data_IF_554634948619
#
_entry.id   IF_554634948619
#
_cell.length_a   1.000
_cell.length_b   1.000
_cell.length_c   1.000
_cell.angle_alpha   90.00
_cell.angle_beta   90.00
_cell.angle_gamma   90.00
#
_symmetry.space_group_name_H-M   'P 1'
#
loop_
_entity.id
_entity.type
_entity.pdbx_description
1 polymer ?
#
# COMPACT_ATOMS: atom_id res chain seq x y z
N UNK A 1 26.00 14.47 -53.59
CA UNK A 1 25.74 13.47 -54.85
C UNK A 1 26.62 13.54 -56.00
N UNK A 2 26.81 11.91 -56.36
CA UNK A 2 27.62 11.37 -57.38
C UNK A 2 26.75 12.17 -58.63
N UNK A 3 27.06 12.53 -59.95
CA UNK A 3 26.92 13.24 -61.31
C UNK A 3 26.66 11.98 -61.76
N UNK A 4 25.38 11.75 -62.05
CA UNK A 4 24.64 10.91 -62.86
C UNK A 4 24.44 11.75 -64.34
N UNK A 5 25.13 11.12 -65.27
CA UNK A 5 24.70 11.23 -66.70
C UNK A 5 24.12 10.62 -67.31
N UNK A 6 22.74 10.81 -67.89
CA UNK A 6 21.90 9.73 -68.62
C UNK A 6 21.68 10.12 -69.64
N UNK A 7 21.88 9.31 -70.54
CA UNK A 7 21.26 9.37 -71.97
C UNK A 7 19.76 7.94 -71.80
N UNK A 8 19.05 8.12 -73.16
CA UNK A 8 18.00 8.00 -72.88
C UNK A 8 18.01 5.95 -72.72
N UNK A 9 18.91 5.72 -72.99
CA UNK A 9 19.14 4.06 -72.87
C UNK A 9 20.59 3.67 -71.60
N UNK A 10 21.42 4.42 -71.61
CA UNK A 10 22.71 4.65 -70.63
C UNK A 10 22.81 5.48 -69.60
N UNK A 11 23.00 4.97 -67.90
CA UNK A 11 23.62 5.98 -67.01
C UNK A 11 24.73 5.38 -66.91
N UNK A 12 25.49 6.50 -66.19
CA UNK A 12 26.91 6.40 -65.67
C UNK A 12 27.11 7.02 -64.60
N UNK A 13 27.88 6.12 -63.21
CA UNK A 13 28.01 6.98 -61.85
C UNK A 13 29.16 7.21 -62.06
N UNK A 14 29.94 8.27 -61.67
CA UNK A 14 31.23 8.60 -61.29
C UNK A 14 31.61 8.86 -59.88
N UNK A 15 32.38 7.64 -59.65
CA UNK A 15 32.89 8.05 -58.12
C UNK A 15 34.41 8.84 -58.05
N UNK A 16 34.58 9.47 -57.64
CA UNK A 16 35.57 10.57 -57.71
C UNK A 16 36.93 9.81 -55.93
N UNK A 17 37.69 9.40 -57.18
CA UNK A 17 38.77 8.66 -55.77
C UNK A 17 39.93 9.26 -55.48
N UNK A 18 40.33 10.05 -54.59
CA UNK A 18 41.75 10.01 -54.28
C UNK A 18 42.68 9.31 -53.15
N UNK A 19 43.39 8.49 -54.35
CA UNK A 19 44.23 7.51 -53.35
C UNK A 19 45.16 8.45 -52.60
N UNK A 20 45.50 8.11 -51.00
CA UNK A 20 46.67 8.23 -50.55
C UNK A 20 47.25 7.86 -51.13
N UNK A 21 48.48 8.93 -51.84
CA UNK A 21 50.03 8.79 -52.56
C UNK A 21 50.54 9.45 -51.67
N UNK A 22 51.87 9.12 -51.43
CA UNK A 22 52.88 10.04 -50.72
C UNK A 22 53.15 10.99 -51.35
N UNK A 23 53.19 12.22 -51.04
CA UNK A 23 53.32 13.79 -51.75
C UNK A 23 54.10 13.53 -52.84
N UNK A 24 53.66 14.18 -54.10
CA UNK A 24 53.58 14.78 -54.92
C UNK A 24 53.04 14.62 -56.53
N UNK A 25 52.05 13.67 -56.30
CA UNK A 25 51.03 13.43 -57.61
C UNK A 25 49.78 12.96 -56.84
N UNK A 26 48.67 14.35 -57.52
CA UNK A 26 47.57 14.21 -57.43
C UNK A 26 46.89 13.49 -58.56
N UNK A 27 46.69 11.90 -58.80
CA UNK A 27 46.27 11.11 -59.79
C UNK A 27 45.03 11.11 -59.35
N UNK A 28 44.35 11.71 -59.92
CA UNK A 28 42.79 11.66 -59.92
C UNK A 28 41.91 10.33 -60.72
N UNK A 29 42.11 9.43 -59.65
CA UNK A 29 41.27 8.18 -60.32
C UNK A 29 40.23 7.92 -60.57
N UNK A 30 39.30 7.82 -61.15
CA UNK A 30 37.95 8.19 -61.41
C UNK A 30 37.53 6.45 -61.81
N UNK A 31 36.93 5.87 -61.21
CA UNK A 31 35.97 4.64 -61.44
C UNK A 31 34.53 5.29 -62.38
N UNK A 32 34.27 4.25 -63.13
CA UNK A 32 32.63 5.01 -63.69
C UNK A 32 32.12 3.58 -64.05
N UNK A 33 30.73 3.47 -63.16
CA UNK A 33 29.95 2.54 -63.40
C UNK A 33 29.09 2.99 -64.60
N UNK A 34 28.98 2.06 -65.75
CA UNK A 34 28.02 1.87 -66.58
C UNK A 34 26.94 1.04 -66.65
N UNK A 35 25.92 1.06 -66.70
CA UNK A 35 24.85 0.36 -66.70
C UNK A 35 23.29 1.13 -67.87
N UNK A 36 22.62 -0.44 -68.64
CA UNK A 36 21.75 0.27 -69.16
C UNK A 36 20.62 0.84 -68.05
N UNK A 37 19.97 1.69 -68.71
CA UNK A 37 18.38 1.63 -67.84
C UNK A 37 17.19 1.74 -68.98
N UNK A 38 16.84 0.53 -69.57
CA UNK A 38 15.57 0.87 -69.98
C UNK A 38 14.27 0.04 -69.43
N UNK A 39 13.16 0.66 -69.45
CA UNK A 39 12.16 -0.02 -68.80
C UNK A 39 11.80 -1.71 -69.72
N UNK A 40 11.56 -2.52 -68.79
CA UNK A 40 11.73 -3.99 -69.11
C UNK A 40 12.83 -4.97 -69.31
N UNK A 41 14.53 -4.33 -69.66
CA UNK A 41 15.62 -4.45 -69.40
C UNK A 41 16.11 -5.10 -67.88
N UNK A 42 16.06 -3.70 -67.31
CA UNK A 42 16.36 -4.00 -65.76
C UNK A 42 15.28 -4.17 -64.59
N UNK A 43 15.13 -4.72 -63.95
CA UNK A 43 14.63 -4.62 -62.85
C UNK A 43 15.45 -3.87 -61.62
N UNK A 44 14.73 -2.88 -61.05
CA UNK A 44 15.30 -1.99 -59.56
C UNK A 44 15.37 -2.35 -58.79
N UNK A 45 16.39 -2.50 -57.72
CA UNK A 45 16.47 -2.94 -56.74
C UNK A 45 16.07 -2.26 -55.66
N UNK A 46 14.83 -2.83 -54.66
CA UNK A 46 14.30 -2.07 -54.15
C UNK A 46 15.52 -2.02 -53.01
N UNK A 47 15.81 -0.75 -52.54
CA UNK A 47 16.01 -0.13 -51.45
C UNK A 47 15.34 0.49 -50.22
N UNK A 48 15.99 0.83 -49.07
CA UNK A 48 15.57 1.73 -47.87
C UNK A 48 15.66 2.82 -48.60
N UNK A 49 16.26 3.69 -49.40
CA UNK A 49 15.93 5.18 -50.26
C UNK A 49 14.97 5.06 -51.41
N UNK A 50 14.73 3.84 -51.82
CA UNK A 50 13.64 3.79 -52.89
C UNK A 50 14.27 2.54 -53.39
N UNK A 51 13.49 2.18 -55.32
CA UNK A 51 13.95 1.70 -56.15
C UNK A 51 15.24 2.10 -56.52
N UNK A 52 16.41 1.80 -57.15
CA UNK A 52 17.61 1.74 -57.33
C UNK A 52 17.57 1.04 -58.17
N UNK A 53 18.55 1.21 -59.46
CA UNK A 53 19.37 0.62 -60.36
C UNK A 53 20.73 -0.14 -60.15
N UNK A 54 20.81 -0.94 -60.22
CA UNK A 54 22.35 -2.04 -59.94
C UNK A 54 23.58 -1.54 -60.24
N UNK A 55 23.68 -0.54 -60.96
CA UNK A 55 24.79 0.09 -61.44
C UNK A 55 25.16 0.87 -60.18
N UNK A 56 24.04 1.91 -60.47
CA UNK A 56 23.89 3.16 -58.96
C UNK A 56 24.16 2.20 -57.24
N UNK A 57 23.32 1.24 -57.03
CA UNK A 57 23.62 0.42 -56.17
C UNK A 57 25.23 0.12 -55.88
N UNK A 58 26.04 -0.80 -57.31
CA UNK A 58 27.57 -1.30 -56.99
C UNK A 58 28.18 0.49 -56.92
N UNK A 59 27.86 1.25 -57.26
CA UNK A 59 29.03 2.31 -57.30
C UNK A 59 28.41 2.83 -55.72
N UNK A 60 27.72 2.80 -55.27
CA UNK A 60 27.28 3.31 -53.89
C UNK A 60 28.23 2.39 -53.26
N UNK A 61 28.04 1.16 -53.24
CA UNK A 61 28.66 0.19 -52.79
C UNK A 61 30.73 0.00 -52.80
N UNK A 62 31.09 0.23 -54.11
CA UNK A 62 31.99 0.55 -53.86
C UNK A 62 32.60 2.14 -52.99
N UNK A 63 32.00 3.37 -53.42
CA UNK A 63 31.85 4.37 -52.90
C UNK A 63 31.86 4.44 -51.28
N UNK A 64 31.71 3.56 -50.36
CA UNK A 64 31.24 3.10 -49.02
C UNK A 64 32.44 2.33 -48.70
N UNK A 65 33.16 1.55 -49.68
CA UNK A 65 34.29 0.47 -49.07
C UNK A 65 35.45 1.66 -49.30
N UNK A 66 35.70 2.33 -50.38
CA UNK A 66 36.71 2.94 -50.84
C UNK A 66 37.01 3.97 -49.81
N UNK A 67 35.64 4.48 -49.51
CA UNK A 67 35.51 5.90 -48.15
C UNK A 67 36.08 4.94 -47.12
N UNK A 68 36.00 4.12 -46.69
CA UNK A 68 36.01 3.62 -45.43
C UNK A 68 35.10 3.67 -44.51
N UNK A 69 33.76 4.25 -44.98
CA UNK A 69 32.47 4.10 -44.07
C UNK A 69 31.55 3.32 -43.90
N UNK A 70 32.42 2.04 -44.42
CA UNK A 70 31.41 0.41 -44.31
C UNK A 70 30.99 0.62 -42.84
N UNK A 71 29.53 0.12 -42.86
CA UNK A 71 29.54 -0.25 -40.88
C UNK A 71 30.39 -1.76 -41.25
N UNK A 72 30.95 -1.36 -39.88
CA UNK A 72 31.44 -2.63 -39.25
C UNK A 72 30.47 -3.37 -38.16
N UNK A 73 30.83 -4.64 -38.05
CA UNK A 73 30.22 -5.74 -36.99
C UNK A 73 31.69 -6.88 -36.24
N UNK A 74 31.60 -6.22 -35.36
CA UNK A 74 32.85 -7.18 -34.72
C UNK A 74 32.49 -8.64 -34.49
N UNK A 75 33.60 -9.70 -34.88
CA UNK A 75 33.29 -10.74 -34.04
C UNK A 75 32.49 -11.27 -33.21
N UNK A 76 33.00 -9.96 -32.38
CA UNK A 76 33.19 -10.49 -30.61
C UNK A 76 31.75 -9.77 -29.99
N UNK A 77 31.30 -9.15 -30.88
CA UNK A 77 30.19 -8.32 -30.78
C UNK A 77 28.88 -8.87 -29.92
N UNK A 78 29.08 -10.10 -30.39
CA UNK A 78 27.44 -11.18 -29.65
C UNK A 78 28.17 -10.98 -28.36
N UNK A 79 29.47 -11.84 -28.08
CA UNK A 79 29.48 -11.75 -26.35
C UNK A 79 29.43 -10.34 -25.34
N UNK A 80 29.85 -9.28 -26.00
CA UNK A 80 30.09 -7.79 -26.00
C UNK A 80 28.96 -7.56 -25.21
N UNK A 81 27.63 -7.93 -26.35
CA UNK A 81 26.44 -7.24 -25.98
C UNK A 81 26.02 -8.09 -25.02
N UNK A 82 26.44 -9.34 -24.82
CA UNK A 82 25.92 -10.44 -23.68
C UNK A 82 26.42 -9.48 -21.95
N UNK A 83 27.54 -9.71 -22.10
CA UNK A 83 28.44 -9.10 -20.91
C UNK A 83 28.04 -7.75 -20.57
N UNK A 84 27.34 -6.84 -21.23
CA UNK A 84 26.94 -5.13 -21.51
C UNK A 84 25.24 -5.88 -20.66
N UNK A 85 24.48 -6.45 -20.84
CA UNK A 85 23.29 -7.14 -20.59
C UNK A 85 23.39 -7.33 -18.81
N UNK A 86 24.35 -8.51 -19.07
CA UNK A 86 24.88 -8.71 -17.69
C UNK A 86 25.56 -8.14 -16.44
N UNK A 87 26.13 -7.00 -16.96
CA UNK A 87 26.61 -5.56 -16.05
C UNK A 87 25.44 -4.91 -15.58
N UNK A 88 24.88 -4.28 -16.61
CA UNK A 88 23.59 -3.42 -16.81
C UNK A 88 22.23 -4.20 -16.01
N UNK A 89 22.18 -5.16 -15.91
CA UNK A 89 21.49 -6.05 -15.43
C UNK A 89 21.58 -6.10 -13.43
N UNK A 90 22.62 -6.48 -13.18
CA UNK A 90 23.45 -6.64 -12.00
C UNK A 90 23.26 -4.90 -11.71
N UNK A 91 23.65 -4.27 -11.98
CA UNK A 91 23.48 -2.42 -11.98
C UNK A 91 22.17 -1.89 -11.60
N UNK A 92 20.81 -2.54 -12.56
CA UNK A 92 19.73 -2.22 -12.14
C UNK A 92 19.11 -2.68 -11.23
N UNK A 93 19.24 -4.29 -10.93
CA UNK A 93 18.84 -4.92 -10.32
C UNK A 93 19.18 -4.28 -8.50
N UNK A 94 20.50 -3.93 -8.20
CA UNK A 94 21.30 -3.40 -6.95
C UNK A 94 20.97 -1.50 -7.16
N UNK A 95 21.00 -0.91 -8.31
CA UNK A 95 20.17 0.23 -7.99
C UNK A 95 18.56 0.20 -7.75
N UNK A 96 17.89 -0.41 -8.19
CA UNK A 96 16.38 -0.50 -7.94
C UNK A 96 16.12 -1.64 -6.16
N UNK A 97 16.90 -2.50 -5.90
CA UNK A 97 16.73 -2.86 -4.88
C UNK A 97 16.89 -1.51 -3.53
N UNK A 98 17.40 -0.83 -3.62
CA UNK A 98 17.99 0.64 -2.91
C UNK A 98 16.96 1.95 -3.30
N UNK A 99 16.51 2.36 -4.13
CA UNK A 99 15.73 2.95 -3.99
C UNK A 99 14.15 3.00 -4.16
N UNK A 100 13.64 3.88 -4.07
CA UNK A 100 12.14 4.04 -3.68
C UNK A 100 11.60 3.83 -4.77
N UNK A 101 10.35 3.18 -5.05
CA UNK A 101 9.16 2.83 -5.92
C UNK A 101 8.82 4.37 -6.69
N UNK A 102 9.34 5.28 -6.74
CA UNK A 102 8.59 6.85 -6.91
C UNK A 102 9.90 7.03 -8.01
N UNK A 103 11.14 6.83 -7.59
CA UNK A 103 12.52 6.87 -8.33
C UNK A 103 12.63 5.48 -9.56
N UNK A 104 12.11 4.74 -9.33
CA UNK A 104 12.31 3.70 -10.14
C UNK A 104 11.96 4.13 -12.33
N UNK A 105 10.67 5.05 -12.33
CA UNK A 105 10.71 5.01 -13.88
C UNK A 105 11.55 5.99 -14.16
N UNK A 106 12.30 7.11 -13.43
CA UNK A 106 13.36 7.65 -13.89
C UNK A 106 14.37 7.24 -14.34
N UNK A 107 14.88 6.46 -12.98
CA UNK A 107 16.40 5.31 -13.04
C UNK A 107 16.37 5.05 -14.57
N UNK A 108 14.66 3.97 -14.90
CA UNK A 108 14.78 3.15 -15.79
C UNK A 108 14.79 3.95 -17.52
N UNK A 109 14.49 5.19 -17.66
CA UNK A 109 14.66 6.44 -18.53
C UNK A 109 15.79 6.87 -18.77
N UNK A 110 16.97 6.73 -17.82
CA UNK A 110 17.86 6.92 -17.70
C UNK A 110 19.01 5.66 -18.65
N UNK A 111 18.47 4.58 -18.05
CA UNK A 111 18.94 3.39 -18.96
C UNK A 111 19.34 3.07 -20.18
N UNK A 112 17.75 3.52 -20.53
CA UNK A 112 17.06 2.97 -21.75
C UNK A 112 17.89 4.07 -22.31
N UNK A 113 17.93 5.27 -22.33
CA UNK A 113 18.05 6.45 -22.68
C UNK A 113 20.00 6.63 -23.25
N UNK A 114 20.15 5.96 -21.73
CA UNK A 114 21.84 5.39 -22.11
C UNK A 114 22.26 4.79 -23.17
N UNK A 115 21.34 3.83 -23.25
CA UNK A 115 21.36 2.70 -23.80
C UNK A 115 21.59 3.01 -25.42
N UNK A 116 20.56 3.06 -25.95
CA UNK A 116 20.06 3.75 -27.10
C UNK A 116 21.19 4.76 -27.49
N UNK A 117 21.75 5.88 -26.86
CA UNK A 117 22.44 6.89 -27.05
C UNK A 117 23.43 6.11 -27.55
N UNK A 118 24.44 5.27 -26.46
CA UNK A 118 25.84 4.81 -27.09
C UNK A 118 25.44 4.11 -28.31
N UNK A 119 24.39 3.00 -28.60
CA UNK A 119 24.09 2.82 -30.04
C UNK A 119 24.01 3.27 -30.82
N UNK A 120 23.58 4.95 -31.08
CA UNK A 120 23.61 5.76 -32.13
C UNK A 120 24.46 6.14 -32.45
N UNK A 121 25.47 6.96 -31.04
CA UNK A 121 27.11 7.00 -31.14
C UNK A 121 27.96 6.24 -31.85
N UNK A 122 27.76 4.80 -31.58
CA UNK A 122 28.30 4.19 -32.08
C UNK A 122 28.32 3.92 -33.81
N UNK A 123 26.97 4.31 -33.83
CA UNK A 123 26.86 3.68 -35.21
C UNK A 123 27.32 5.02 -35.99
N UNK A 124 27.00 6.12 -35.46
CA UNK A 124 27.09 7.66 -36.05
C UNK A 124 28.27 8.09 -36.02
N UNK A 125 29.09 7.91 -35.38
CA UNK A 125 31.03 8.26 -35.18
C UNK A 125 31.77 7.19 -35.53
N UNK A 126 31.55 6.16 -35.41
CA UNK A 126 32.34 4.80 -35.18
C UNK A 126 32.23 3.73 -36.62
N UNK A 127 30.96 4.00 -36.87
CA UNK A 127 30.57 3.16 -37.88
C UNK A 127 30.55 1.69 -37.83
N UNK A 128 30.13 1.32 -35.98
CA UNK A 128 30.22 0.34 -35.79
C UNK A 128 28.66 0.14 -35.35
N UNK A 129 28.36 -1.28 -35.63
CA UNK A 129 27.18 -1.66 -35.70
C UNK A 129 26.77 -2.79 -34.68
N UNK A 130 26.10 -2.50 -33.51
CA UNK A 130 25.77 -2.89 -32.12
C UNK A 130 24.38 -3.18 -31.91
N UNK A 131 23.87 -4.24 -31.20
CA UNK A 131 22.48 -4.69 -31.76
C UNK A 131 22.28 -4.16 -30.29
N UNK A 132 21.27 -3.07 -29.67
CA UNK A 132 20.72 -2.43 -28.92
C UNK A 132 19.46 -3.02 -28.82
N UNK A 133 18.83 -3.88 -29.27
CA UNK A 133 17.05 -4.28 -29.26
C UNK A 133 17.05 -5.28 -28.06
N UNK A 134 18.35 -6.15 -28.07
CA UNK A 134 18.43 -7.37 -27.12
C UNK A 134 18.53 -6.14 -25.72
N UNK A 135 19.64 -5.32 -25.38
CA UNK A 135 20.18 -4.90 -24.35
C UNK A 135 18.22 -3.94 -23.72
N UNK A 136 17.95 -3.67 -24.68
CA UNK A 136 16.82 -2.61 -23.95
C UNK A 136 15.94 -3.46 -23.60
N UNK A 137 15.84 -4.62 -23.91
CA UNK A 137 14.50 -5.77 -24.31
C UNK A 137 14.79 -6.35 -22.63
N UNK A 138 15.84 -6.80 -22.62
CA UNK A 138 16.41 -7.41 -21.13
C UNK A 138 16.52 -6.13 -20.06
N UNK A 139 16.36 -4.79 -20.49
CA UNK A 139 16.41 -3.99 -19.68
C UNK A 139 14.54 -3.43 -18.80
N UNK A 140 13.99 -3.74 -20.18
CA UNK A 140 12.44 -3.70 -19.72
C UNK A 140 12.49 -4.80 -18.88
N UNK A 141 12.44 -6.25 -19.17
CA UNK A 141 12.15 -6.48 -18.79
C UNK A 141 12.36 -7.18 -17.42
N UNK A 142 14.18 -6.79 -16.74
CA UNK A 142 14.29 -6.75 -15.83
C UNK A 142 13.34 -5.38 -14.84
N UNK A 143 13.46 -4.27 -14.86
CA UNK A 143 12.37 -3.22 -14.82
C UNK A 143 10.99 -3.80 -14.37
N UNK A 144 10.39 -4.51 -14.92
CA UNK A 144 9.61 -4.95 -14.63
C UNK A 144 9.32 -6.34 -13.72
N UNK A 145 9.88 -7.23 -13.48
CA UNK A 145 10.46 -7.96 -12.46
C UNK A 145 10.58 -7.09 -11.13
N UNK A 146 11.56 -6.09 -11.37
CA UNK A 146 12.16 -5.31 -9.91
C UNK A 146 10.85 -4.75 -9.42
N UNK A 147 9.93 -3.90 -10.10
CA UNK A 147 9.18 -3.30 -9.79
C UNK A 147 8.02 -4.06 -9.15
N UNK A 148 7.43 -5.39 -10.01
CA UNK A 148 6.23 -6.65 -9.36
C UNK A 148 7.41 -7.10 -8.16
N UNK A 149 8.31 -7.30 -8.01
CA UNK A 149 8.58 -7.77 -6.78
C UNK A 149 8.59 -6.38 -5.77
N UNK A 150 9.43 -5.33 -5.62
CA UNK A 150 9.15 -4.22 -4.75
C UNK A 150 7.39 -3.81 -4.62
N UNK A 151 6.65 -4.24 -5.37
CA UNK A 151 4.94 -3.42 -5.16
C UNK A 151 4.83 -4.79 -4.63
N UNK A 152 4.97 -6.10 -4.39
CA UNK A 152 4.51 -7.46 -4.10
C UNK A 152 4.91 -7.47 -2.68
N UNK A 153 6.03 -6.72 -1.97
CA UNK A 153 7.25 -7.33 -0.91
C UNK A 153 6.23 -5.83 -0.14
N UNK A 154 6.43 -4.53 -0.39
CA UNK A 154 5.44 -3.70 -0.01
C UNK A 154 4.05 -3.66 0.39
N UNK A 155 3.35 -4.43 -0.67
CA UNK A 155 2.27 -5.04 -0.23
C UNK A 155 1.45 -6.23 0.86
N UNK A 156 2.77 -7.19 0.74
CA UNK A 156 2.74 -8.16 1.78
C UNK A 156 2.82 -7.41 3.31
N UNK A 157 4.10 -6.29 3.12
CA UNK A 157 4.08 -5.89 4.39
C UNK A 157 2.97 -4.99 5.01
N UNK A 158 2.46 -4.59 4.24
CA UNK A 158 1.24 -3.69 4.36
C UNK A 158 -0.05 -5.01 5.51
N UNK A 159 -0.60 -6.12 4.51
CA UNK A 159 -0.99 -7.20 4.62
C UNK A 159 -0.81 -7.82 5.97
N UNK A 160 0.69 -8.04 6.17
CA UNK A 160 1.02 -8.68 7.37
C UNK A 160 0.97 -7.68 8.58
N UNK A 161 1.35 -6.07 8.94
CA UNK A 161 1.10 -5.36 9.79
C UNK A 161 -0.65 -5.34 9.92
N UNK A 162 -1.48 -4.82 8.75
CA UNK A 162 -2.59 -5.32 8.74
C UNK A 162 -3.23 -6.60 9.84
N UNK A 163 -2.69 -7.50 9.62
CA UNK A 163 -3.51 -9.05 10.11
C UNK A 163 -2.62 -8.88 11.44
N UNK A 164 -1.52 -8.55 11.92
CA UNK A 164 -0.95 -8.54 13.12
C UNK A 164 -1.35 -7.52 14.10
N UNK A 165 -1.87 -6.63 13.66
CA UNK A 165 -2.56 -5.15 14.78
C UNK A 165 -3.52 -5.52 14.87
N UNK A 166 -3.98 -6.04 13.57
CA UNK A 166 -6.17 -6.49 13.79
C UNK A 166 -6.33 -6.79 14.93
N UNK A 167 -5.50 -7.47 15.16
CA UNK A 167 -5.89 -8.52 16.51
C UNK A 167 -5.75 -8.10 17.50
N UNK A 168 -5.60 -6.66 18.03
CA UNK A 168 -4.58 -5.67 19.01
C UNK A 168 -5.60 -4.60 18.90
N UNK A 169 -5.85 -4.61 17.89
CA UNK A 169 -6.24 -2.75 17.60
C UNK A 169 -7.66 -2.97 17.07
N UNK A 170 -8.43 -1.99 17.47
CA UNK A 170 -9.60 -1.88 16.26
C UNK A 170 -9.54 -1.65 14.96
N UNK A 171 -10.47 -2.19 14.30
CA UNK A 171 -10.49 -1.86 12.65
C UNK A 171 -10.37 -0.43 12.09
N UNK A 172 -10.78 0.55 12.88
CA UNK A 172 -10.71 2.11 13.10
C UNK A 172 -9.58 2.85 12.87
N UNK A 173 -8.43 2.02 13.98
CA UNK A 173 -7.42 2.54 14.38
C UNK A 173 -6.38 1.96 13.50
N UNK A 174 -6.95 0.62 13.13
CA UNK A 174 -5.66 0.06 11.92
C UNK A 174 -5.41 1.07 11.46
N UNK A 175 -6.93 1.64 10.19
CA UNK A 175 -7.22 2.69 9.01
C UNK A 175 -6.29 3.90 9.30
N UNK A 176 -6.05 4.07 10.66
CA UNK A 176 -5.76 5.17 10.91
C UNK A 176 -4.32 5.24 10.77
N UNK A 177 -3.50 4.38 11.07
CA UNK A 177 -2.44 4.16 11.39
C UNK A 177 -1.76 3.65 10.01
N UNK A 178 -2.49 3.19 9.42
CA UNK A 178 -2.04 3.00 7.34
C UNK A 178 -1.89 4.14 6.92
N UNK A 179 -2.91 5.17 7.44
CA UNK A 179 -2.80 6.65 6.43
C UNK A 179 -2.02 7.36 7.24
N UNK A 180 -1.66 7.49 8.55
CA UNK A 180 -0.90 8.37 9.18
C UNK A 180 -0.09 7.59 10.26
N UNK A 181 0.81 6.75 9.44
CA UNK A 181 2.28 5.83 10.79
C UNK A 181 2.85 7.11 11.59
N UNK A 182 2.82 8.47 11.35
CA UNK A 182 3.46 9.14 12.25
C UNK A 182 2.27 9.41 13.76
N UNK A 183 0.75 8.51 13.64
CA UNK A 183 0.51 8.61 14.68
C UNK A 183 0.73 7.79 15.65
N UNK A 184 1.85 6.94 15.60
CA UNK A 184 2.39 6.02 16.66
C UNK A 184 3.15 6.28 17.39
N UNK A 185 3.25 7.50 17.76
CA UNK A 185 4.00 8.74 18.77
C UNK A 185 3.54 8.71 19.72
N UNK A 186 3.89 8.49 21.01
CA UNK A 186 3.33 8.43 22.67
C UNK A 186 2.64 10.12 22.49
N UNK A 187 1.82 10.42 23.29
CA UNK A 187 0.88 11.88 23.26
C UNK A 187 -0.76 11.63 23.20
N UNK A 188 -1.28 12.77 23.59
CA UNK A 188 -3.07 12.58 24.00
C UNK A 188 -3.89 13.76 23.71
N UNK A 189 -4.52 13.59 23.08
CA UNK A 189 -5.57 14.89 23.00
C UNK A 189 -6.68 14.84 24.14
N UNK A 190 -7.39 16.18 24.08
CA UNK A 190 -8.33 16.35 24.96
C UNK A 190 -9.58 16.12 24.24
N UNK A 191 -10.37 15.38 24.57
CA UNK A 191 -11.36 15.06 23.14
C UNK A 191 -12.96 14.91 24.48
N UNK A 192 -14.09 15.31 24.12
CA UNK A 192 -15.14 14.57 24.44
C UNK A 192 -15.18 13.11 23.91
N UNK A 193 -15.57 12.16 24.88
CA UNK A 193 -15.49 10.90 24.25
C UNK A 193 -17.14 10.57 25.42
N UNK A 194 -17.96 9.53 24.58
CA UNK A 194 -19.17 8.33 25.77
C UNK A 194 -18.29 7.56 25.90
N UNK A 195 -18.05 6.77 26.90
CA UNK A 195 -17.49 5.85 27.51
C UNK A 195 -18.27 4.74 28.31
N UNK A 196 -17.89 3.27 27.55
CA UNK A 196 -19.06 2.36 28.58
C UNK A 196 -17.95 1.64 29.41
N UNK A 197 -18.41 0.80 30.41
CA UNK A 197 -18.02 0.36 30.88
C UNK A 197 -18.59 -1.31 31.15
N UNK A 198 -18.43 -2.53 30.51
CA UNK A 198 -19.65 -3.66 30.69
C UNK A 198 -19.05 -4.65 31.29
N UNK A 199 -19.74 -5.31 32.77
CA UNK A 199 -18.95 -6.35 33.57
C UNK A 199 -19.74 -7.65 33.95
N UNK A 200 -19.50 -8.67 34.12
CA UNK A 200 -20.37 -9.72 33.99
C UNK A 200 -20.75 -9.71 35.97
N UNK A 201 -22.36 -9.86 36.22
CA UNK A 201 -22.47 -9.62 37.31
C UNK A 201 -22.15 -11.21 37.76
N UNK A 202 -21.47 -11.24 39.43
CA UNK A 202 -21.37 -12.29 39.98
C UNK A 202 -20.40 -13.64 38.94
N UNK A 203 -19.52 -13.16 38.39
CA UNK A 203 -18.23 -13.60 37.62
C UNK A 203 -17.53 -14.79 38.76
N UNK A 204 -17.08 -14.38 39.84
CA UNK A 204 -16.36 -15.44 40.97
C UNK A 204 -17.13 -16.54 40.98
N UNK A 205 -18.38 -16.89 41.30
CA UNK A 205 -19.38 -18.07 41.38
C UNK A 205 -19.55 -18.88 40.01
N UNK A 206 -18.90 -17.85 39.27
CA UNK A 206 -18.96 -18.51 37.94
C UNK A 206 -17.68 -19.26 37.31
N UNK A 207 -16.63 -18.61 37.82
CA UNK A 207 -15.18 -18.58 37.35
C UNK A 207 -14.81 -19.81 38.38
N UNK A 208 -15.66 -19.99 39.72
CA UNK A 208 -14.97 -21.27 40.54
C UNK A 208 -16.02 -22.67 40.26
N UNK A 209 -16.88 -22.21 39.06
CA UNK A 209 -17.15 -23.73 38.50
C UNK A 209 -16.34 -24.22 37.57
N UNK A 210 -15.18 -23.52 37.30
CA UNK A 210 -14.23 -23.84 36.34
C UNK A 210 -13.11 -23.78 36.73
N UNK A 211 -13.07 -24.18 38.05
CA UNK A 211 -11.53 -24.20 38.67
C UNK A 211 -10.60 -25.24 38.06
N UNK A 212 -11.48 -26.92 37.55
CA UNK A 212 -10.70 -27.91 37.00
C UNK A 212 -10.89 -27.83 35.77
N UNK A 213 -11.31 -26.68 35.15
CA UNK A 213 -11.35 -26.27 33.33
C UNK A 213 -11.29 -25.47 33.46
N UNK A 214 -10.11 -24.95 33.49
CA UNK A 214 -9.27 -23.04 32.73
C UNK A 214 -9.39 -22.88 31.39
N UNK A 215 -9.62 -23.87 30.40
CA UNK A 215 -9.76 -23.97 28.65
C UNK A 215 -11.98 -23.74 29.07
N UNK A 216 -12.48 -24.19 29.54
CA UNK A 216 -13.82 -23.83 29.32
C UNK A 216 -14.12 -22.54 29.75
N UNK A 217 -12.87 -22.35 31.01
CA UNK A 217 -13.50 -20.75 31.53
C UNK A 217 -13.38 -19.63 30.16
N UNK A 218 -11.96 -20.01 29.75
CA UNK A 218 -11.89 -18.90 28.72
C UNK A 218 -13.06 -19.22 27.21
N UNK A 219 -13.22 -20.60 27.27
CA UNK A 219 -14.11 -20.60 26.18
C UNK A 219 -15.37 -19.56 26.47
N UNK A 220 -15.69 -19.84 27.29
CA UNK A 220 -17.21 -19.41 28.64
C UNK A 220 -16.67 -17.57 27.77
N UNK A 221 -15.59 -17.08 28.96
CA UNK A 221 -15.61 -15.61 28.51
C UNK A 221 -15.50 -14.94 26.59
N UNK A 222 -14.92 -16.01 25.74
CA UNK A 222 -14.87 -15.54 24.64
C UNK A 222 -16.05 -15.71 23.74
N UNK A 223 -16.91 -16.62 24.32
CA UNK A 223 -18.69 -16.63 24.13
C UNK A 223 -19.12 -15.10 24.06
N UNK A 224 -19.01 -14.84 25.64
CA UNK A 224 -19.54 -13.61 25.67
C UNK A 224 -18.53 -12.28 25.12
N UNK A 225 -17.14 -12.36 25.33
CA UNK A 225 -17.01 -11.05 24.78
C UNK A 225 -17.10 -10.66 23.55
N UNK A 226 -17.10 -11.67 22.27
CA UNK A 226 -16.87 -12.30 21.01
C UNK A 226 -18.49 -10.86 20.67
N UNK A 227 -19.85 -12.01 21.08
CA UNK A 227 -21.09 -10.98 20.34
C UNK A 227 -20.93 -9.26 21.03
N UNK A 228 -20.43 -9.21 22.48
CA UNK A 228 -20.80 -7.92 22.72
C UNK A 228 -19.88 -6.76 22.14
N UNK A 229 -18.78 -7.13 22.08
CA UNK A 229 -17.38 -6.55 20.69
C UNK A 229 -17.87 -6.54 19.61
N UNK A 230 -18.57 -7.34 18.95
CA UNK A 230 -19.27 -6.75 17.63
C UNK A 230 -20.21 -5.29 17.72
N UNK A 231 -21.14 -5.71 18.96
CA UNK A 231 -22.47 -4.98 18.98
C UNK A 231 -21.50 -3.27 19.31
N UNK A 232 -20.93 -3.13 19.61
CA UNK A 232 -19.93 -1.96 20.19
C UNK A 232 -19.31 -1.51 18.59
N UNK A 233 -18.72 -2.57 18.08
CA UNK A 233 -18.26 -2.08 16.93
C UNK A 233 -19.19 -1.61 16.18
N UNK A 234 -20.04 -2.26 15.74
CA UNK A 234 -21.00 -2.06 14.75
C UNK A 234 -21.95 -0.46 15.00
N UNK A 235 -21.47 -0.54 16.18
CA UNK A 235 -22.33 1.26 16.17
C UNK A 235 -20.83 2.06 16.37
N UNK A 236 -19.99 2.06 16.10
CA UNK A 236 -18.93 2.81 15.67
C UNK A 236 -17.69 3.25 16.93
N UNK A 237 -18.01 2.00 18.17
CA UNK A 237 -17.52 2.02 18.83
C UNK A 237 -15.77 1.79 19.21
N UNK A 238 -15.12 2.05 20.02
CA UNK A 238 -13.97 1.35 19.93
C UNK A 238 -13.44 0.75 21.23
N UNK A 239 -13.26 -0.45 21.15
CA UNK A 239 -12.88 -1.55 22.21
C UNK A 239 -10.96 -0.79 22.42
N UNK A 240 -11.21 -0.52 23.95
CA UNK A 240 -10.02 0.12 24.96
C UNK A 240 -9.22 -1.18 24.94
N UNK A 241 -9.95 -1.99 25.87
CA UNK A 241 -9.19 -3.50 26.66
C UNK A 241 -10.46 -4.16 27.15
N UNK A 242 -9.82 -5.47 27.54
CA UNK A 242 -10.71 -6.60 28.04
C UNK A 242 -9.80 -6.77 29.47
N UNK A 243 -10.61 -6.54 30.71
CA UNK A 243 -9.93 -6.44 32.56
C UNK A 243 -10.73 -7.67 32.82
N UNK A 244 -10.16 -8.55 32.35
CA UNK A 244 -10.83 -10.37 32.64
C UNK A 244 -12.18 -10.45 31.82
N UNK A 245 -13.38 -10.58 32.55
CA UNK A 245 -14.71 -10.10 31.93
C UNK A 245 -15.36 -8.64 31.71
N UNK A 246 -14.40 -7.61 32.44
CA UNK A 246 -14.68 -6.71 31.89
C UNK A 246 -14.65 -5.88 30.45
N UNK A 247 -15.59 -5.42 29.61
CA UNK A 247 -15.13 -4.26 28.44
C UNK A 247 -14.89 -3.27 28.89
N UNK A 248 -14.02 -2.38 28.11
CA UNK A 248 -13.68 -1.07 28.12
C UNK A 248 -13.88 -0.88 27.17
N UNK A 249 -14.76 0.51 26.61
CA UNK A 249 -15.05 0.75 25.21
C UNK A 249 -15.47 2.02 25.44
N UNK A 250 -15.00 3.25 24.04
CA UNK A 250 -15.66 4.78 24.38
C UNK A 250 -15.85 4.84 22.43
N UNK A 251 -16.51 6.07 22.11
CA UNK A 251 -16.87 6.68 20.98
C UNK A 251 -16.28 8.41 20.61
N UNK A 252 -16.15 8.45 19.07
CA UNK A 252 -15.81 9.66 19.65
C UNK A 252 -14.42 9.81 19.08
N UNK A 253 -13.71 8.68 19.27
CA UNK A 253 -11.87 8.29 18.87
C UNK A 253 -11.84 6.87 18.33
N UNK A 254 -10.98 6.91 17.96
CA UNK A 254 -9.91 7.77 17.09
C UNK A 254 -10.63 8.20 15.91
N UNK A 255 -11.65 8.21 15.34
CA UNK A 255 -12.74 8.88 14.42
C UNK A 255 -13.89 9.39 14.77
N UNK A 256 -14.18 10.65 14.30
CA UNK A 256 -15.26 11.43 14.83
C UNK A 256 -16.56 10.46 14.56
N UNK A 257 -17.54 10.62 15.87
CA UNK A 257 -18.49 10.36 15.43
C UNK A 257 -19.43 11.38 16.34
N UNK A 258 -20.37 12.27 15.68
CA UNK A 258 -20.81 13.38 16.11
C UNK A 258 -22.24 12.58 16.74
N UNK A 259 -22.93 11.50 16.67
CA UNK A 259 -23.74 10.84 17.62
C UNK A 259 -23.38 10.00 18.38
N UNK A 260 -22.37 9.97 19.38
CA UNK A 260 -21.21 9.42 20.00
C UNK A 260 -22.30 8.94 21.22
N UNK A 261 -23.39 9.91 21.84
CA UNK A 261 -23.99 9.84 22.96
C UNK A 261 -25.22 8.44 23.11
N UNK A 262 -25.65 8.71 21.27
CA UNK A 262 -26.62 7.71 21.00
C UNK A 262 -26.32 6.48 21.22
N UNK A 263 -24.96 6.21 20.32
CA UNK A 263 -24.37 5.29 19.85
C UNK A 263 -23.73 4.24 20.93
N UNK A 264 -23.12 4.89 22.35
CA UNK A 264 -23.43 4.46 23.05
C UNK A 264 -24.13 3.91 23.98
N UNK A 265 -25.23 4.27 24.00
CA UNK A 265 -26.42 3.53 24.29
C UNK A 265 -27.07 2.54 23.36
N UNK A 266 -27.20 2.86 22.67
CA UNK A 266 -27.91 1.90 21.43
C UNK A 266 -26.72 0.52 21.42
N UNK A 267 -25.58 0.44 21.35
CA UNK A 267 -24.51 -0.59 21.93
C UNK A 267 -24.59 -0.98 22.87
N UNK A 268 -25.32 -0.58 24.23
CA UNK A 268 -25.75 -1.05 25.47
C UNK A 268 -26.89 -1.90 25.44
N UNK A 269 -28.08 -1.16 24.40
CA UNK A 269 -29.30 -1.61 24.26
C UNK A 269 -29.48 -3.04 23.86
N UNK A 270 -28.40 -3.16 22.46
CA UNK A 270 -28.70 -3.73 21.85
C UNK A 270 -27.42 -5.16 22.52
N UNK A 271 -26.76 -5.01 23.10
CA UNK A 271 -25.55 -5.95 24.06
C UNK A 271 -26.34 -6.94 25.41
N UNK A 272 -27.39 -5.87 26.05
CA UNK A 272 -28.41 -6.67 26.85
C UNK A 272 -29.62 -7.22 25.59
N UNK A 273 -30.16 -7.32 24.96
CA UNK A 273 -31.05 -8.21 23.63
C UNK A 273 -30.23 -9.26 23.26
N UNK A 274 -28.69 -9.13 23.05
CA UNK A 274 -27.98 -10.17 22.27
C UNK A 274 -27.74 -10.95 23.48
N UNK A 275 -27.92 -10.84 24.73
CA UNK A 275 -27.02 -11.34 25.56
C UNK A 275 -28.24 -12.66 26.11
N UNK A 276 -29.45 -12.64 25.86
CA UNK A 276 -30.45 -13.10 25.44
C UNK A 276 -30.45 -14.43 25.26
N UNK A 277 -29.85 -14.25 23.34
CA UNK A 277 -29.84 -15.18 22.85
C UNK A 277 -28.73 -16.51 23.45
N UNK A 278 -27.59 -15.81 23.66
CA UNK A 278 -26.15 -16.23 24.74
C UNK A 278 -26.71 -17.40 25.84
N UNK A 279 -27.67 -16.38 26.55
CA UNK A 279 -28.09 -17.29 27.68
C UNK A 279 -29.18 -18.63 27.16
N UNK A 280 -29.86 -18.19 26.17
CA UNK A 280 -30.81 -19.39 25.58
C UNK A 280 -29.70 -20.96 25.25
N UNK A 281 -28.74 -20.63 24.61
CA UNK A 281 -27.75 -21.41 24.62
C UNK A 281 -27.37 -21.96 25.68
N UNK A 282 -27.30 -20.84 26.48
CA UNK A 282 -26.17 -21.51 28.02
C UNK A 282 -26.86 -22.15 28.66
N UNK A 283 -28.33 -22.40 28.88
CA UNK A 283 -29.34 -22.92 29.33
C UNK A 283 -29.76 -24.13 28.91
N UNK A 284 -29.62 -24.43 27.35
CA UNK A 284 -29.64 -25.97 26.45
C UNK A 284 -28.43 -26.10 26.58
N UNK A 285 -27.42 -26.10 27.37
CA UNK A 285 -26.05 -26.53 27.98
C UNK A 285 -26.16 -27.27 29.15
N UNK A 286 -26.85 -26.76 29.90
CA UNK A 286 -27.32 -26.72 31.83
C UNK A 286 -26.54 -25.72 32.33
N UNK A 287 -25.88 -24.98 31.68
CA UNK A 287 -24.61 -24.17 32.04
C UNK A 287 -25.74 -22.67 32.97
N UNK A 288 -25.08 -21.80 34.10
CA UNK A 288 -25.70 -20.82 34.54
C UNK A 288 -25.74 -19.71 33.64
N UNK A 289 -26.72 -19.18 33.10
CA UNK A 289 -26.89 -17.96 32.18
C UNK A 289 -26.02 -16.75 33.19
N UNK A 290 -25.61 -15.82 32.30
CA UNK A 290 -25.06 -14.51 32.27
C UNK A 290 -25.47 -13.34 32.36
N UNK A 291 -25.37 -12.74 33.45
CA UNK A 291 -25.94 -11.34 33.46
C UNK A 291 -24.77 -10.32 33.65
N UNK A 292 -25.40 -9.02 33.15
CA UNK A 292 -24.07 -8.00 32.98
C UNK A 292 -24.84 -6.54 33.23
N UNK A 293 -23.42 -5.79 33.75
CA UNK A 293 -23.78 -4.56 34.60
C UNK A 293 -22.91 -3.76 33.42
N UNK A 294 -24.26 -2.36 33.19
CA UNK A 294 -23.27 -1.26 32.08
C UNK A 294 -23.34 0.09 32.61
N UNK A 295 -21.84 1.38 32.43
CA UNK A 295 -22.47 2.00 33.16
C UNK A 295 -21.36 2.74 31.56
N UNK A 296 -22.22 4.03 31.65
CA UNK A 296 -22.01 4.89 30.69
C UNK A 296 -21.78 6.31 31.28
N UNK A 297 -20.99 6.95 30.75
CA UNK A 297 -20.76 8.27 31.41
C UNK A 297 -20.17 8.87 29.80
N UNK A 298 -19.99 10.21 29.46
CA UNK A 298 -20.14 11.71 28.63
C UNK A 298 -18.79 12.30 28.75
N UNK A 299 -17.72 12.94 28.72
CA UNK A 299 -17.23 13.85 29.07
C UNK A 299 -15.81 14.33 28.76
N UNK A 300 -14.84 15.20 28.85
CA UNK A 300 -13.48 15.03 28.68
C UNK A 300 -12.79 14.59 28.96
N UNK A 301 -11.99 13.58 28.45
CA UNK A 301 -10.73 13.24 28.42
C UNK A 301 -9.48 13.19 27.75
N UNK A 302 -8.35 13.14 27.99
CA UNK A 302 -7.33 13.01 26.87
C UNK A 302 -7.28 11.38 26.52
N UNK A 303 -7.26 11.29 25.00
CA UNK A 303 -6.88 10.06 24.50
C UNK A 303 -5.95 9.71 23.44
N UNK A 304 -4.86 8.80 23.42
CA UNK A 304 -3.62 8.78 22.55
C UNK A 304 -3.20 7.60 23.26
N UNK A 305 -1.88 7.74 22.58
CA UNK A 305 -1.02 6.24 22.80
C UNK A 305 -0.19 6.76 23.80
N UNK A 306 -0.82 5.67 25.16
CA UNK A 306 -0.70 6.21 26.34
C UNK A 306 0.33 5.19 26.78
N UNK A 307 1.54 4.85 27.99
CA UNK A 307 2.36 4.01 28.07
C UNK A 307 3.74 4.54 27.96
N UNK A 308 4.91 3.28 28.24
CA UNK A 308 5.67 3.59 27.87
C UNK A 308 6.55 3.52 26.07
N UNK A 309 7.68 3.82 26.27
CA UNK A 309 8.63 4.06 24.61
C UNK A 309 8.51 2.61 24.05
N UNK A 310 8.74 1.61 24.94
CA UNK A 310 8.47 0.39 24.45
C UNK A 310 7.46 -0.68 24.32
N UNK A 311 6.38 -0.07 25.34
CA UNK A 311 5.23 -0.63 25.06
C UNK A 311 3.75 0.31 25.65
N UNK A 312 2.96 0.93 24.29
CA UNK A 312 1.53 1.57 24.60
C UNK A 312 0.18 0.94 23.89
N UNK A 313 -0.58 1.74 24.84
CA UNK A 313 -1.90 1.21 24.13
C UNK A 313 -2.55 2.82 23.76
N UNK A 314 -3.78 2.06 23.10
CA UNK A 314 -4.70 3.43 22.64
C UNK A 314 -5.62 3.56 23.24
N UNK A 315 -5.47 4.56 24.43
CA UNK A 315 -6.26 4.65 25.34
C UNK A 315 -7.34 5.83 25.79
N UNK A 316 -7.53 5.82 27.06
CA UNK A 316 -7.81 7.38 27.70
C UNK A 316 -7.69 7.59 29.01
N UNK A 317 -7.81 8.62 29.48
CA UNK A 317 -7.09 8.96 30.92
C UNK A 317 -8.55 10.36 31.03
N UNK A 318 -9.23 10.10 32.11
CA UNK A 318 -9.80 10.79 32.47
C UNK A 318 -10.64 11.09 33.51
N UNK A 319 -11.31 11.94 34.79
CA UNK A 319 -12.25 11.77 35.36
C UNK A 319 -13.55 11.07 34.95
N UNK A 320 -14.18 11.40 33.58
CA UNK A 320 -15.39 10.73 33.05
C UNK A 320 -15.04 9.16 32.71
N UNK A 321 -14.05 8.67 32.42
CA UNK A 321 -13.54 7.14 32.83
C UNK A 321 -13.68 6.32 33.81
N UNK A 322 -13.35 7.48 34.84
CA UNK A 322 -13.31 6.83 36.45
C UNK A 322 -15.21 6.96 36.45
N UNK A 323 -16.06 7.06 35.97
CA UNK A 323 -17.03 7.48 36.43
C UNK A 323 -17.90 6.94 35.76
N UNK A 324 -18.04 6.27 34.51
CA UNK A 324 -18.52 5.26 34.14
C UNK A 324 -18.17 4.01 34.60
N UNK A 325 -16.82 3.66 35.15
CA UNK A 325 -16.22 2.67 35.48
C UNK A 325 -17.21 2.28 36.67
N UNK A 326 -17.60 3.53 37.72
CA UNK A 326 -18.31 3.67 38.83
C UNK A 326 -19.49 3.54 38.56
N UNK A 327 -20.32 3.97 37.77
CA UNK A 327 -21.96 3.98 37.27
C UNK A 327 -22.11 2.14 36.32
N UNK A 328 -21.28 1.56 36.42
CA UNK A 328 -21.00 0.08 36.36
C UNK A 328 -21.67 -0.58 37.60
N UNK A 329 -20.52 0.13 38.26
CA UNK A 329 -20.17 -1.00 39.57
C UNK A 329 -21.85 -0.65 40.71
N UNK A 330 -22.46 0.66 40.49
CA UNK A 330 -23.61 0.56 41.13
C UNK A 330 -24.64 -0.04 40.54
N UNK A 331 -24.82 -0.58 39.01
CA UNK A 331 -25.70 -1.33 38.37
C UNK A 331 -26.66 -2.79 39.57
N UNK A 332 -25.52 -3.12 39.87
CA UNK A 332 -25.77 -4.22 41.03
C UNK A 332 -26.51 -3.33 42.76
N UNK A 333 -26.25 -2.45 43.04
CA UNK A 333 -26.63 -2.07 43.79
C UNK A 333 -28.43 -1.53 43.71
N UNK A 334 -28.60 -0.81 42.86
CA UNK A 334 -29.91 -0.60 41.80
C UNK A 334 -30.78 -1.51 41.53
N UNK A 335 -29.99 -2.88 40.78
CA UNK A 335 -30.71 -3.72 40.80
C UNK A 335 -31.30 -3.54 39.04
N UNK A 336 -30.60 -2.68 38.32
CA UNK A 336 -30.78 -2.39 37.30
C UNK A 336 -29.47 -2.85 35.95
N UNK A 337 -29.55 -2.53 34.97
CA UNK A 337 -28.64 -3.39 34.13
C UNK A 337 -27.35 -2.04 33.25
N UNK A 338 -28.23 -0.85 33.01
CA UNK A 338 -27.24 -0.13 32.56
C UNK A 338 -28.11 1.27 33.27
N UNK A 339 -26.83 2.00 33.52
CA UNK A 339 -27.03 3.26 34.18
C UNK A 339 -25.98 4.43 33.56
N UNK A 340 -26.45 5.33 33.17
CA UNK A 340 -26.18 6.26 32.56
C UNK A 340 -25.76 7.37 33.65
N UNK A 341 -24.70 8.40 33.00
CA UNK A 341 -24.49 9.54 33.74
C UNK A 341 -25.04 10.78 33.37
N UNK A 342 -25.66 11.89 33.98
CA UNK A 342 -26.37 13.00 33.39
C UNK A 342 -25.87 13.53 31.77
N UNK A 343 -24.30 13.58 32.15
CA UNK A 343 -24.04 14.03 30.49
C UNK A 343 -23.78 12.96 29.24
N UNK A 344 -24.51 12.19 29.48
CA UNK A 344 -24.59 10.99 28.12
C UNK A 344 -26.09 11.07 28.02
N UNK A 345 -27.42 11.78 28.85
CA UNK A 345 -28.38 11.45 28.29
C UNK A 345 -28.89 12.99 27.67
N UNK A 346 -27.91 14.14 27.96
CA UNK A 346 -27.86 15.06 27.30
C UNK A 346 -28.23 15.16 25.79
N UNK A 347 -29.05 16.27 25.35
CA UNK A 347 -29.86 16.10 24.09
C UNK A 347 -30.46 14.74 23.73
N UNK A 348 -30.36 13.75 24.90
CA UNK A 348 -31.13 12.36 24.07
C UNK A 348 -32.21 11.85 24.80
N UNK A 349 -32.53 12.99 25.56
CA UNK A 349 -33.62 12.70 26.68
C UNK A 349 -35.33 12.50 25.52
N UNK A 350 -35.60 12.72 24.50
CA UNK A 350 -36.52 12.87 23.95
C UNK A 350 -37.00 11.53 22.77
N UNK A 351 -35.64 10.93 23.02
CA UNK A 351 -35.87 10.09 22.19
C UNK A 351 -35.49 8.68 23.10
N UNK A 352 -35.39 8.86 24.16
CA UNK A 352 -35.28 7.12 24.91
C UNK A 352 -36.42 7.68 26.74
N UNK A 353 -36.93 6.42 27.04
CA UNK A 353 -37.65 6.48 28.17
C UNK A 353 -36.80 6.37 29.59
N UNK A 354 -36.19 7.92 30.09
CA UNK A 354 -35.62 7.89 31.29
C UNK A 354 -35.64 7.66 32.66
N UNK A 355 -35.43 7.30 33.36
CA UNK A 355 -35.84 7.40 34.87
C UNK A 355 -34.02 7.58 35.28
N UNK A 356 -34.79 8.70 36.60
CA UNK A 356 -33.94 8.95 37.42
C UNK A 356 -33.79 8.43 38.34
N UNK A 357 -32.78 7.58 39.34
CA UNK A 357 -33.32 6.66 40.09
C UNK A 357 -32.07 7.58 41.36
N UNK A 358 -31.45 7.80 41.05
CA UNK A 358 -30.33 8.57 42.56
C UNK A 358 -29.96 9.84 42.11
N UNK A 359 -29.23 10.37 43.20
CA UNK A 359 -28.06 11.21 43.03
C UNK A 359 -27.02 10.88 44.08
N UNK A 360 -25.75 10.78 42.88
CA UNK A 360 -24.90 10.39 44.52
C UNK A 360 -23.45 11.45 44.16
N UNK A 361 -22.85 11.23 45.63
CA UNK A 361 -21.60 12.23 46.17
C UNK A 361 -20.35 11.39 45.42
N UNK A 362 -19.98 12.04 44.40
CA UNK A 362 -18.95 11.25 43.78
C UNK A 362 -17.58 12.36 43.62
N UNK A 363 -16.89 12.16 44.67
CA UNK A 363 -15.22 13.26 45.01
C UNK A 363 -15.95 14.62 44.76
N UNK A 364 -16.99 15.25 45.58
CA UNK A 364 -17.44 16.33 46.02
C UNK A 364 -17.97 17.06 45.01
N UNK A 365 -18.74 16.25 43.53
CA UNK A 365 -19.87 16.02 42.83
C UNK A 365 -20.93 15.64 42.69
N UNK A 366 -22.13 15.95 43.23
CA UNK A 366 -23.60 15.56 43.23
C UNK A 366 -23.36 15.16 41.28
N UNK A 367 -23.97 14.14 41.62
CA UNK A 367 -24.14 13.26 39.73
C UNK A 367 -25.67 12.53 39.75
N UNK A 368 -26.36 12.60 39.11
CA UNK A 368 -27.50 11.91 38.89
C UNK A 368 -27.09 11.09 38.03
N UNK A 369 -27.90 9.89 38.58
CA UNK A 369 -28.11 8.45 37.89
C UNK A 369 -29.17 8.25 37.38
N UNK A 370 -28.99 7.84 36.29
CA UNK A 370 -30.40 7.45 35.15
C UNK A 370 -30.17 6.17 34.84
N UNK A 371 -31.07 5.80 34.64
CA UNK A 371 -31.86 4.55 34.00
C UNK A 371 -32.46 4.37 32.31
N UNK A 372 -32.26 3.72 31.60
CA UNK A 372 -32.67 3.66 30.97
C UNK A 372 -33.33 2.28 29.72
#
# INVERSE_FOLDING_TARGET
GFPIISTDKLSAVFIDYTPVIPRNTHVMCKIVFVGLVAEGLTQPVATPWGPMDTHELNAKALSTIVSGTSIQRYDYANLAELLFILGIGVIIIVVASRVSVKWTIPVMLLFVSGTAYAGFFAYAERNELWDVSYPLFAILILYLQVTFNNFAREFRLKQQIKKQFGTYLSPAMVMILQKNPELLKLGGETKELSILFCDIRGFTPISEQYKTDPQGLTALINRFLTPMTNMIMDNKGTIDKYMGDCIMAFWNAPLDVTDHRKKAIESALAMVEGLKGLNEELSSENKMPINIGIGINTGEVVVGNMGSQSRFDYSILGDAANLASRLEGQSKGYGVTIILGESTVQDIESEYFCIELDSIAVKGKELSLIHI
#
